data_IF_340772040712
#
_entry.id   IF_340772040712
#
_cell.length_a   1.000
_cell.length_b   1.000
_cell.length_c   1.000
_cell.angle_alpha   90.00
_cell.angle_beta   90.00
_cell.angle_gamma   90.00
#
_symmetry.space_group_name_H-M   'P 1'
#
loop_
_entity.id
_entity.type
_entity.pdbx_description
1 polymer ?
#
# COMPACT_ATOMS: atom_id res chain seq x y z
N UNK A 1 47.67 -47.37 -61.61
CA UNK A 1 46.60 -46.56 -60.42
C UNK A 1 46.16 -45.43 -60.53
N UNK A 2 44.56 -45.32 -60.67
CA UNK A 2 44.05 -43.76 -61.37
C UNK A 2 43.35 -43.47 -59.61
N UNK A 3 43.88 -42.21 -59.45
CA UNK A 3 42.90 -41.34 -58.45
C UNK A 3 42.18 -41.00 -58.78
N UNK A 4 41.07 -40.63 -58.35
CA UNK A 4 39.67 -40.11 -58.51
C UNK A 4 39.66 -39.12 -57.64
N UNK A 5 39.53 -37.78 -58.19
CA UNK A 5 39.52 -36.48 -56.98
C UNK A 5 37.85 -36.17 -57.26
N UNK A 6 37.21 -36.65 -55.97
CA UNK A 6 36.15 -36.17 -55.77
C UNK A 6 36.31 -34.43 -55.21
N UNK A 7 35.19 -34.08 -55.99
CA UNK A 7 35.22 -32.76 -55.33
C UNK A 7 34.03 -32.39 -54.63
N UNK A 8 33.72 -32.13 -53.73
CA UNK A 8 32.49 -31.95 -52.75
C UNK A 8 32.92 -30.25 -53.02
N UNK A 9 31.30 -30.18 -53.52
CA UNK A 9 30.96 -28.57 -53.55
C UNK A 9 30.30 -28.59 -52.31
N UNK A 10 30.57 -27.45 -51.14
CA UNK A 10 29.76 -27.12 -50.04
C UNK A 10 28.92 -25.84 -50.39
N UNK A 11 27.75 -26.02 -50.55
CA UNK A 11 26.87 -25.62 -50.59
C UNK A 11 26.11 -24.49 -49.36
N UNK A 12 26.86 -23.13 -49.13
CA UNK A 12 26.57 -22.21 -48.07
C UNK A 12 25.25 -21.95 -48.06
N UNK A 13 23.92 -22.28 -48.02
CA UNK A 13 22.77 -21.49 -47.68
C UNK A 13 22.86 -20.64 -47.30
N UNK A 14 22.80 -19.25 -47.48
CA UNK A 14 22.74 -17.73 -46.89
C UNK A 14 20.90 -17.69 -46.30
N UNK A 15 20.80 -18.19 -45.05
CA UNK A 15 19.61 -17.73 -44.51
C UNK A 15 19.43 -16.23 -44.40
N UNK A 16 19.14 -15.74 -45.47
CA UNK A 16 18.75 -14.13 -45.17
C UNK A 16 17.30 -13.96 -44.60
N UNK A 17 17.09 -14.13 -42.94
CA UNK A 17 16.53 -13.82 -42.09
C UNK A 17 16.23 -12.03 -42.65
N UNK A 18 14.90 -12.41 -43.52
CA UNK A 18 14.00 -11.38 -43.38
C UNK A 18 13.41 -10.86 -41.80
N UNK A 19 13.86 -10.85 -40.93
CA UNK A 19 13.34 -9.78 -39.92
C UNK A 19 11.94 -9.22 -40.65
N UNK A 20 10.54 -8.88 -40.45
CA UNK A 20 10.09 -8.38 -40.22
C UNK A 20 10.47 -6.74 -39.63
N UNK A 21 10.17 -5.81 -40.57
CA UNK A 21 10.50 -4.57 -40.07
C UNK A 21 9.93 -4.09 -39.14
N UNK A 22 10.13 -4.29 -38.08
CA UNK A 22 9.04 -3.71 -37.08
C UNK A 22 8.31 -2.22 -37.53
N UNK A 23 7.01 -1.79 -37.34
CA UNK A 23 6.56 -0.69 -37.95
C UNK A 23 7.21 0.15 -36.64
N UNK A 24 7.21 1.74 -36.55
CA UNK A 24 7.70 2.25 -35.64
C UNK A 24 6.85 2.44 -34.65
N UNK A 25 6.49 2.12 -33.41
CA UNK A 25 5.55 2.36 -32.16
C UNK A 25 5.57 3.75 -32.61
N UNK A 26 3.93 4.38 -32.50
CA UNK A 26 4.23 5.73 -32.30
C UNK A 26 3.95 6.28 -30.72
N UNK A 27 5.64 7.02 -30.06
CA UNK A 27 5.34 6.86 -28.87
C UNK A 27 3.96 8.07 -28.35
N UNK A 28 2.95 6.89 -27.62
CA UNK A 28 1.81 7.35 -26.59
C UNK A 28 2.36 8.82 -26.11
N UNK A 29 1.42 9.93 -26.42
CA UNK A 29 1.83 11.29 -26.01
C UNK A 29 2.24 11.52 -24.24
N UNK A 30 3.40 11.40 -23.96
CA UNK A 30 3.16 12.28 -22.39
C UNK A 30 2.00 13.09 -22.14
N UNK A 31 1.45 12.57 -21.55
CA UNK A 31 -0.18 13.56 -20.98
C UNK A 31 0.33 13.62 -19.20
N UNK A 32 0.51 15.16 -19.09
CA UNK A 32 0.41 15.33 -18.01
C UNK A 32 -0.72 15.37 -17.70
N UNK A 33 -1.52 14.91 -16.21
CA UNK A 33 -2.50 14.89 -15.56
C UNK A 33 -2.26 15.59 -14.67
N UNK A 34 -3.10 16.55 -13.97
CA UNK A 34 -3.71 16.85 -12.34
C UNK A 34 -5.23 16.64 -12.18
N UNK A 35 -5.01 15.91 -11.00
CA UNK A 35 -5.93 15.12 -10.22
C UNK A 35 -6.16 15.88 -8.65
N UNK A 36 -7.65 16.33 -8.60
CA UNK A 36 -8.02 16.89 -7.42
C UNK A 36 -8.65 15.70 -6.68
N UNK A 37 -8.19 14.94 -5.49
CA UNK A 37 -9.32 13.89 -4.51
C UNK A 37 -9.89 14.96 -3.96
N UNK A 38 -11.12 14.02 -3.36
CA UNK A 38 -11.82 14.32 -1.98
C UNK A 38 -12.04 13.13 -0.91
N UNK A 39 -10.91 13.44 -0.04
CA UNK A 39 -11.18 12.79 1.24
C UNK A 39 -11.84 12.86 2.18
N UNK A 40 -12.66 13.70 2.18
CA UNK A 40 -13.53 14.17 3.02
C UNK A 40 -12.85 15.41 4.00
N UNK A 41 -13.87 16.54 4.36
CA UNK A 41 -13.33 17.00 5.69
C UNK A 41 -12.31 16.70 6.96
N UNK A 42 -13.18 15.43 7.42
CA UNK A 42 -12.01 14.96 8.44
C UNK A 42 -11.04 14.18 7.94
N UNK A 43 -10.98 13.59 6.91
CA UNK A 43 -10.17 13.22 6.58
C UNK A 43 -10.63 11.39 6.59
N UNK A 44 -11.39 11.40 6.73
CA UNK A 44 -12.32 10.06 7.01
C UNK A 44 -12.83 8.94 6.15
N UNK A 45 -11.78 9.21 4.99
CA UNK A 45 -12.07 8.26 3.44
C UNK A 45 -10.57 8.06 3.79
N UNK A 46 -10.70 6.59 2.64
CA UNK A 46 -9.82 6.35 2.10
C UNK A 46 -9.97 6.03 0.48
N UNK A 47 -9.40 6.71 -0.61
CA UNK A 47 -9.44 6.90 -2.18
C UNK A 47 -8.22 5.88 -2.40
N UNK A 48 -8.70 4.85 -3.00
CA UNK A 48 -8.51 4.38 -3.61
C UNK A 48 -7.69 4.40 -5.47
N UNK A 49 -6.49 4.79 -6.07
CA UNK A 49 -6.11 5.58 -7.14
C UNK A 49 -5.71 4.53 -7.91
N UNK A 50 -5.68 4.41 -8.95
CA UNK A 50 -5.15 3.58 -10.02
C UNK A 50 -4.68 5.02 -11.31
N UNK A 51 -3.38 4.67 -11.29
CA UNK A 51 -2.59 5.38 -12.48
C UNK A 51 -3.17 4.75 -13.56
N UNK A 52 -3.21 4.00 -13.99
CA UNK A 52 -3.31 3.36 -15.17
C UNK A 52 -4.49 3.68 -15.66
N UNK A 53 -5.78 3.48 -15.09
CA UNK A 53 -7.02 4.15 -15.72
C UNK A 53 -7.28 5.40 -15.06
N UNK A 54 -6.57 6.12 -14.60
CA UNK A 54 -6.43 7.54 -14.09
C UNK A 54 -7.51 7.96 -13.21
N UNK A 55 -8.07 6.93 -12.77
CA UNK A 55 -9.04 7.71 -11.83
C UNK A 55 -9.12 7.10 -9.89
N UNK A 56 -10.17 7.73 -9.00
CA UNK A 56 -10.14 6.81 -8.28
C UNK A 56 -11.17 5.42 -8.68
N UNK A 57 -10.70 4.33 -8.11
CA UNK A 57 -11.38 2.99 -8.35
C UNK A 57 -12.40 2.59 -7.47
N UNK A 58 -12.00 3.10 -6.28
CA UNK A 58 -12.84 2.56 -4.83
C UNK A 58 -12.50 4.04 -3.78
N UNK A 59 -13.43 3.85 -3.16
CA UNK A 59 -13.69 4.67 -1.52
C UNK A 59 -14.46 3.84 -0.62
N UNK A 60 -13.25 4.38 0.30
CA UNK A 60 -14.03 3.20 1.75
C UNK A 60 -14.27 4.20 2.89
N UNK A 61 -14.73 3.67 3.83
CA UNK A 61 -14.60 4.46 5.46
C UNK A 61 -12.91 3.13 5.72
N UNK A 62 -12.29 3.98 6.67
CA UNK A 62 -11.52 3.16 7.48
C UNK A 62 -12.07 2.49 8.23
N UNK A 63 -13.38 2.55 8.89
CA UNK A 63 -13.97 1.81 9.31
C UNK A 63 -14.53 0.56 8.76
N UNK A 64 -14.57 0.73 7.85
CA UNK A 64 -15.58 -0.60 6.83
C UNK A 64 -14.47 -1.91 6.81
N UNK A 65 -13.35 -1.82 7.47
CA UNK A 65 -12.86 -3.26 7.38
C UNK A 65 -11.71 -3.12 8.75
N UNK A 66 -11.11 -4.92 9.24
CA UNK A 66 -10.07 -4.69 10.06
C UNK A 66 -8.86 -5.30 9.69
N UNK A 67 -8.99 -6.35 8.62
CA UNK A 67 -8.08 -6.63 8.17
C UNK A 67 -8.01 -6.78 6.63
N UNK A 68 -6.88 -6.98 5.90
CA UNK A 68 -6.46 -7.01 4.49
C UNK A 68 -5.94 -8.83 4.61
N UNK A 69 -6.39 -9.34 4.14
CA UNK A 69 -5.60 -10.78 3.54
C UNK A 69 -5.39 -11.30 2.17
N UNK A 70 -4.44 -11.46 1.71
CA UNK A 70 -3.71 -12.11 0.52
C UNK A 70 -3.17 -13.25 0.71
N UNK A 71 -2.74 -13.84 -0.27
CA UNK A 71 -2.29 -15.16 -0.63
C UNK A 71 -0.86 -15.27 0.68
N UNK A 72 0.01 -14.44 0.81
CA UNK A 72 1.51 -14.12 1.31
C UNK A 72 0.96 -13.76 2.86
N UNK A 73 0.06 -12.36 2.62
CA UNK A 73 0.01 -11.67 4.27
C UNK A 73 -1.21 -11.43 4.93
N UNK A 74 -1.13 -11.74 5.87
CA UNK A 74 -2.74 -11.28 6.99
C UNK A 74 -2.21 -9.50 7.60
N UNK A 75 -2.87 -8.50 7.46
CA UNK A 75 -2.33 -7.03 7.83
C UNK A 75 -3.68 -6.47 8.60
N UNK A 76 -3.26 -6.14 9.41
CA UNK A 76 -4.80 -5.39 10.28
C UNK A 76 -4.71 -3.92 9.06
N UNK A 77 -5.81 -3.36 9.41
CA UNK A 77 -6.02 -2.18 8.84
C UNK A 77 -5.34 -0.85 8.72
N UNK A 78 -4.27 -0.74 8.60
CA UNK A 78 -3.32 0.88 8.76
C UNK A 78 -3.64 2.13 8.37
N UNK A 79 -5.19 2.15 8.00
CA UNK A 79 -5.88 3.16 7.60
C UNK A 79 -6.56 4.00 9.30
N UNK A 80 -6.57 3.03 9.82
CA UNK A 80 -7.02 3.46 11.38
C UNK A 80 -5.79 3.24 12.68
N UNK A 81 -6.19 3.69 13.89
CA UNK A 81 -4.89 3.28 15.13
C UNK A 81 -5.12 2.56 15.36
N UNK A 82 -5.38 0.88 14.59
CA UNK A 82 -5.24 -0.32 15.27
C UNK A 82 -4.07 -0.41 15.92
N UNK A 83 -3.80 -0.80 17.14
CA UNK A 83 -2.74 -1.55 17.91
C UNK A 83 -3.09 -2.96 18.18
N UNK A 84 -2.08 -3.90 18.37
CA UNK A 84 -2.11 -5.16 18.20
C UNK A 84 -0.84 -5.94 19.30
N UNK A 85 -1.34 -6.46 20.29
CA UNK A 85 -0.34 -7.45 20.79
C UNK A 85 -0.38 -9.22 21.10
N UNK A 86 1.17 -9.13 20.61
CA UNK A 86 1.10 -11.07 20.59
C UNK A 86 0.82 -11.74 21.73
N UNK A 87 0.36 -12.61 22.06
CA UNK A 87 0.05 -13.79 23.10
C UNK A 87 0.48 -14.92 23.01
N UNK A 88 1.49 -15.40 23.76
CA UNK A 88 2.46 -16.62 23.34
C UNK A 88 1.78 -17.66 24.28
N UNK A 89 0.41 -17.90 24.89
CA UNK A 89 -0.51 -18.74 25.07
C UNK A 89 -1.64 -19.28 24.85
N UNK A 90 -2.22 -20.10 25.39
CA UNK A 90 -3.82 -20.99 24.94
C UNK A 90 -4.70 -19.65 25.07
N UNK A 91 -6.01 -19.72 24.95
CA UNK A 91 -6.58 -18.52 24.88
C UNK A 91 -7.47 -18.47 25.98
N UNK A 92 -7.20 -19.94 27.04
CA UNK A 92 -8.07 -20.43 28.24
C UNK A 92 -7.35 -19.47 29.23
N UNK A 93 -5.85 -18.67 28.54
CA UNK A 93 -4.97 -18.58 29.64
C UNK A 93 -5.32 -16.83 29.69
N UNK A 94 -5.71 -16.51 28.65
CA UNK A 94 -6.26 -14.91 28.08
C UNK A 94 -7.27 -14.24 29.15
N UNK A 95 -7.18 -14.37 29.95
CA UNK A 95 -7.87 -13.70 31.10
C UNK A 95 -8.47 -11.86 30.87
N UNK A 96 -7.32 -11.62 30.80
CA UNK A 96 -7.14 -10.02 30.53
C UNK A 96 -6.12 -9.80 29.82
N UNK A 97 -5.45 -8.27 29.82
CA UNK A 97 -5.17 -7.61 28.45
C UNK A 97 -3.70 -7.24 29.53
N UNK A 98 -3.40 -7.46 31.08
CA UNK A 98 -2.46 -7.06 31.39
C UNK A 98 -0.89 -7.85 31.45
N UNK A 99 -0.24 -7.14 30.86
CA UNK A 99 1.15 -7.17 31.01
C UNK A 99 1.20 -7.56 29.03
N UNK A 100 0.47 -7.24 28.45
CA UNK A 100 0.73 -7.21 27.01
C UNK A 100 1.12 -5.92 26.32
N UNK A 101 2.21 -5.66 25.31
CA UNK A 101 2.70 -4.77 24.59
C UNK A 101 2.12 -4.61 23.84
N UNK A 102 0.95 -3.61 23.29
CA UNK A 102 0.23 -3.09 22.33
C UNK A 102 1.46 -1.85 21.25
N UNK A 103 1.26 -2.67 20.32
CA UNK A 103 2.12 -1.78 19.21
C UNK A 103 1.33 -1.60 17.60
N UNK A 104 1.78 -0.24 17.12
CA UNK A 104 0.35 0.32 16.06
C UNK A 104 1.53 -0.29 15.03
N UNK A 105 0.82 -0.18 13.97
CA UNK A 105 1.01 -0.82 12.29
C UNK A 105 2.10 0.65 11.93
N UNK A 106 3.38 0.86 12.06
CA UNK A 106 4.31 1.81 11.34
C UNK A 106 5.27 1.23 10.21
N UNK A 107 5.48 2.07 9.43
CA UNK A 107 6.55 1.64 8.17
C UNK A 107 7.94 1.62 8.66
N UNK A 108 8.40 2.79 9.62
CA UNK A 108 9.57 3.05 9.89
C UNK A 108 10.22 2.34 10.53
N UNK A 109 9.93 1.23 11.33
CA UNK A 109 10.40 -0.27 12.38
C UNK A 109 11.11 -0.49 11.44
N UNK A 110 12.91 -0.68 11.32
CA UNK A 110 13.82 -1.41 10.39
C UNK A 110 13.96 -2.89 10.97
N UNK A 111 13.26 -3.21 12.61
CA UNK A 111 13.67 -3.99 13.67
C UNK A 111 12.45 -5.28 13.24
N UNK A 112 11.75 -5.57 12.27
CA UNK A 112 10.51 -6.59 12.42
C UNK A 112 9.59 -6.55 12.04
N UNK A 113 8.56 -5.08 11.89
CA UNK A 113 7.17 -4.80 11.89
C UNK A 113 6.93 -4.49 10.81
N UNK A 114 8.06 -4.34 9.67
CA UNK A 114 7.63 -3.73 8.45
C UNK A 114 6.54 -4.83 7.70
N UNK A 115 6.58 -5.49 7.83
CA UNK A 115 5.63 -6.90 7.68
C UNK A 115 4.96 -7.24 8.93
N UNK A 116 4.12 -6.63 9.41
CA UNK A 116 2.95 -7.26 9.86
C UNK A 116 2.01 -8.36 9.09
N UNK A 117 2.81 -9.39 9.06
CA UNK A 117 2.15 -10.87 8.80
C UNK A 117 1.81 -11.54 10.07
N UNK A 118 0.45 -11.18 10.06
CA UNK A 118 0.40 -12.01 11.15
C UNK A 118 0.37 -14.04 10.99
N UNK A 119 1.14 -14.60 12.10
CA UNK A 119 1.51 -15.32 11.88
C UNK A 119 0.41 -16.78 12.03
N UNK A 120 0.69 -17.30 11.31
CA UNK A 120 -0.76 -18.21 11.25
C UNK A 120 -0.80 -18.77 12.60
N UNK A 121 -1.17 -19.48 13.28
CA UNK A 121 -1.81 -20.08 14.85
C UNK A 121 -1.29 -19.45 15.96
N UNK A 122 -0.96 -18.25 15.59
CA UNK A 122 -0.25 -17.43 16.51
C UNK A 122 -1.73 -16.65 17.09
N UNK A 123 -2.08 -16.26 18.51
CA UNK A 123 -2.92 -15.56 19.35
C UNK A 123 -2.54 -14.27 19.18
N UNK A 124 -3.43 -13.48 18.70
CA UNK A 124 -3.28 -12.11 18.56
C UNK A 124 -4.27 -10.88 19.56
N UNK A 125 -4.07 -10.29 20.39
CA UNK A 125 -5.28 -9.25 20.60
C UNK A 125 -5.16 -8.38 19.87
N UNK A 126 -6.26 -7.65 19.28
CA UNK A 126 -6.10 -6.30 18.53
C UNK A 126 -7.39 -5.41 19.47
N UNK A 127 -6.76 -4.24 19.57
CA UNK A 127 -7.68 -3.08 19.63
C UNK A 127 -7.69 -2.37 18.48
N UNK A 128 -8.77 -2.29 18.25
CA UNK A 128 -9.64 -1.54 17.18
C UNK A 128 -9.45 -0.42 17.03
N UNK A 129 -9.00 0.78 17.85
CA UNK A 129 -8.45 1.87 18.29
C UNK A 129 -9.66 2.50 18.65
N UNK A 130 -9.89 3.63 18.08
CA UNK A 130 -10.93 4.55 18.14
C UNK A 130 -12.15 4.92 17.11
N UNK A 131 -12.92 5.28 16.98
CA UNK A 131 -14.08 5.52 15.93
C UNK A 131 -13.78 7.25 15.61
N UNK A 132 -14.95 7.89 14.86
CA UNK A 132 -15.09 8.52 14.30
C UNK A 132 -14.82 9.96 15.50
N UNK A 133 -15.88 9.33 16.66
CA UNK A 133 -16.25 10.18 17.92
C UNK A 133 -14.99 10.31 19.11
N UNK A 134 -14.18 9.73 18.66
CA UNK A 134 -12.77 9.02 19.41
C UNK A 134 -13.00 8.29 20.88
N UNK A 135 -14.20 7.72 20.76
CA UNK A 135 -14.99 6.18 21.60
C UNK A 135 -14.12 5.46 21.45
N UNK A 136 -13.25 4.98 21.99
CA UNK A 136 -12.52 3.12 21.86
C UNK A 136 -13.56 2.42 21.59
N UNK A 137 -13.47 1.73 20.53
CA UNK A 137 -14.31 1.10 19.85
C UNK A 137 -14.05 -0.73 20.56
N UNK A 138 -12.83 -1.11 21.36
CA UNK A 138 -13.18 -2.21 21.91
C UNK A 138 -11.39 -3.32 21.69
N UNK A 139 -11.82 -4.08 22.30
CA UNK A 139 -10.52 -5.59 21.76
C UNK A 139 -11.15 -6.77 21.80
N UNK A 140 -10.88 -7.30 20.65
CA UNK A 140 -10.95 -8.75 20.52
C UNK A 140 -9.54 -9.63 20.53
N UNK A 141 -9.28 -10.99 20.54
CA UNK A 141 -8.31 -11.55 20.29
C UNK A 141 -8.69 -12.58 19.06
N UNK A 142 -7.54 -13.00 18.20
CA UNK A 142 -7.73 -13.50 16.93
C UNK A 142 -6.59 -14.12 16.53
N UNK A 143 -7.37 -15.46 15.87
CA UNK A 143 -6.13 -16.29 15.30
C UNK A 143 -6.43 -16.55 13.69
N UNK A 144 -5.56 -16.90 12.97
CA UNK A 144 -5.66 -17.00 11.40
C UNK A 144 -5.10 -18.83 11.25
N UNK A 145 -5.56 -19.15 10.89
CA UNK A 145 -5.42 -20.81 9.84
C UNK A 145 -5.77 -20.73 8.63
N UNK A 146 -4.63 -21.04 7.89
CA UNK A 146 -4.82 -20.79 5.90
C UNK A 146 -5.34 -22.03 5.88
N UNK A 147 -6.18 -22.22 5.01
CA UNK A 147 -6.88 -23.83 4.39
C UNK A 147 -6.75 -23.64 2.66
N UNK A 148 -6.86 -25.04 2.53
CA UNK A 148 -6.59 -25.22 0.75
C UNK A 148 -7.62 -24.30 -0.06
N UNK A 149 -8.66 -23.43 0.47
CA UNK A 149 -9.43 -22.91 0.07
C UNK A 149 -9.82 -21.02 0.23
N UNK A 150 -8.86 -21.24 1.89
CA UNK A 150 -9.34 -19.79 2.20
C UNK A 150 -8.36 -19.80 3.47
N UNK A 151 -9.30 -18.85 3.79
CA UNK A 151 -8.41 -18.70 5.78
C UNK A 151 -9.50 -18.95 6.88
N UNK A 152 -9.45 -19.49 7.52
CA UNK A 152 -10.39 -19.76 8.65
C UNK A 152 -9.85 -18.46 9.78
N UNK A 153 -10.75 -17.58 10.07
CA UNK A 153 -10.63 -16.49 11.15
C UNK A 153 -11.20 -16.94 12.73
N UNK A 154 -10.15 -17.52 13.78
CA UNK A 154 -10.48 -18.02 15.13
C UNK A 154 -10.81 -16.39 15.90
N UNK A 155 -11.56 -16.14 16.45
CA UNK A 155 -11.86 -14.99 17.11
C UNK A 155 -12.39 -15.36 18.58
N UNK A 156 -12.38 -14.79 20.00
CA UNK A 156 -12.69 -14.43 21.22
C UNK A 156 -13.06 -13.27 22.18
N UNK A 157 -13.34 -12.85 22.50
CA UNK A 157 -13.80 -11.44 23.70
C UNK A 157 -12.89 -12.42 24.56
N UNK A 158 -11.65 -11.67 24.92
CA UNK A 158 -10.94 -11.38 26.60
C UNK A 158 -11.38 -12.14 27.71
N UNK A 159 -10.86 -13.00 27.87
CA UNK A 159 -11.78 -13.99 29.13
C UNK A 159 -12.62 -14.50 29.31
N UNK A 160 -12.78 -15.12 27.72
CA UNK A 160 -13.53 -16.16 27.07
C UNK A 160 -13.68 -17.06 27.23
N UNK A 161 -14.45 -18.38 27.17
CA UNK A 161 -13.50 -19.69 26.82
C UNK A 161 -14.32 -19.89 25.93
N UNK A 162 -14.94 -19.64 24.88
CA UNK A 162 -15.62 -20.02 23.73
C UNK A 162 -15.09 -19.43 22.63
N UNK A 163 -14.46 -20.05 21.55
CA UNK A 163 -13.67 -19.66 20.22
C UNK A 163 -14.85 -20.18 19.15
N UNK A 164 -15.02 -18.75 18.56
CA UNK A 164 -15.73 -18.46 17.39
C UNK A 164 -15.05 -18.82 16.18
N UNK A 165 -15.29 -18.94 15.30
CA UNK A 165 -14.65 -19.05 13.71
C UNK A 165 -15.65 -18.72 12.78
N UNK A 166 -14.50 -18.03 11.96
CA UNK A 166 -15.45 -17.58 10.25
C UNK A 166 -14.80 -17.88 9.07
N UNK A 167 -15.04 -18.97 8.25
CA UNK A 167 -14.38 -19.62 7.14
C UNK A 167 -15.24 -18.46 6.03
N UNK A 168 -13.81 -17.99 5.40
CA UNK A 168 -13.84 -17.08 4.28
C UNK A 168 -12.65 -18.02 3.28
N UNK A 169 -13.84 -18.74 1.88
CA UNK A 169 -12.94 -19.05 0.67
C UNK A 169 -12.64 -18.16 0.09
N UNK A 170 -11.74 -17.16 -0.17
CA UNK A 170 -11.37 -16.83 -0.70
C UNK A 170 -9.97 -16.39 -0.76
N UNK A 171 -8.71 -15.75 -1.25
CA UNK A 171 -7.29 -16.07 -1.53
C UNK A 171 -6.94 -14.65 -1.02
N UNK A 172 -7.86 -13.83 -1.52
CA UNK A 172 -7.54 -11.93 -1.40
C UNK A 172 -8.82 -11.35 -1.32
N UNK A 173 -9.07 -10.67 0.20
CA UNK A 173 -9.81 -10.56 0.49
C UNK A 173 -9.80 -8.82 1.47
N UNK A 174 -10.90 -8.05 1.89
CA UNK A 174 -11.13 -7.41 2.88
C UNK A 174 -12.02 -8.03 3.89
N UNK A 175 -11.63 -8.24 5.45
CA UNK A 175 -12.82 -8.42 6.25
C UNK A 175 -13.08 -7.71 7.45
N UNK A 176 -14.19 -7.24 7.86
CA UNK A 176 -14.85 -7.02 9.28
C UNK A 176 -15.37 -7.55 9.70
N UNK A 177 -14.37 -8.10 10.81
CA UNK A 177 -14.46 -9.06 12.07
C UNK A 177 -15.82 -8.71 12.66
N UNK A 178 -16.05 -7.42 13.05
CA UNK A 178 -16.94 -6.90 13.89
C UNK A 178 -18.45 -6.96 13.49
N UNK A 179 -18.57 -7.10 11.85
CA UNK A 179 -19.62 -7.36 11.23
C UNK A 179 -20.04 -8.54 10.62
N UNK A 180 -18.29 -9.50 10.50
CA UNK A 180 -18.83 -10.97 10.05
C UNK A 180 -18.79 -11.03 8.50
N UNK A 181 -18.42 -10.13 7.91
CA UNK A 181 -17.99 -9.33 6.04
C UNK A 181 -16.83 -9.47 5.52
N UNK A 182 -17.20 -10.14 4.36
CA UNK A 182 -16.40 -9.73 3.40
C UNK A 182 -16.76 -8.46 2.48
N UNK A 183 -15.82 -7.53 2.40
CA UNK A 183 -15.75 -6.23 1.49
C UNK A 183 -15.09 -6.53 0.37
N UNK A 184 -15.68 -5.91 -0.49
CA UNK A 184 -15.45 -5.88 -1.85
C UNK A 184 -14.81 -4.77 -2.52
N UNK A 185 -13.61 -4.48 -2.17
CA UNK A 185 -12.33 -3.27 -1.92
C UNK A 185 -11.44 -4.01 -2.83
N UNK A 186 -10.58 -2.67 -3.96
CA UNK A 186 -9.57 -3.17 -4.64
C UNK A 186 -8.58 -3.78 -3.62
N UNK A 187 -8.14 -4.68 -3.97
CA UNK A 187 -6.68 -5.94 -3.22
C UNK A 187 -5.59 -4.82 -4.04
N UNK A 188 -4.28 -5.15 -2.98
CA UNK A 188 -3.36 -4.09 -3.79
C UNK A 188 -2.59 -4.36 -4.76
N UNK A 189 -3.11 -5.11 -5.70
CA UNK A 189 -2.61 -5.07 -7.08
C UNK A 189 -3.33 -4.66 -8.02
N UNK A 190 -4.48 -3.88 -7.49
CA UNK A 190 -5.11 -3.46 -8.41
C UNK A 190 -5.30 -1.62 -8.10
N UNK A 191 -4.51 -1.59 -7.42
CA UNK A 191 -4.18 -0.12 -7.22
C UNK A 191 -2.80 0.44 -6.80
N UNK A 192 -2.57 1.83 -7.58
CA UNK A 192 -1.01 2.13 -7.24
C UNK A 192 -0.91 2.49 -5.95
N UNK A 193 -1.75 3.93 -5.50
CA UNK A 193 -1.75 4.52 -4.65
C UNK A 193 -3.39 4.55 -3.69
N UNK A 194 -2.84 4.40 -2.34
CA UNK A 194 -4.36 4.99 -1.37
C UNK A 194 -4.13 6.23 -0.72
N UNK A 195 -5.02 6.53 -0.88
CA UNK A 195 -5.31 7.97 -0.36
C UNK A 195 -5.80 7.80 1.27
N UNK A 196 -5.20 8.09 2.66
CA UNK A 196 -6.03 8.16 4.20
C UNK A 196 -4.82 8.86 4.82
N UNK A 197 -6.17 8.31 6.24
CA UNK A 197 -4.88 8.53 7.35
C UNK A 197 -4.46 6.97 8.24
N UNK A 198 -3.18 7.08 8.04
CA UNK A 198 -2.49 6.10 8.85
C UNK A 198 -1.36 6.41 9.95
N UNK A 199 -1.16 5.41 10.75
CA UNK A 199 0.30 5.62 12.08
C UNK A 199 1.35 5.58 11.20
N UNK A 200 1.76 6.33 11.97
CA UNK A 200 3.47 6.46 11.56
C UNK A 200 4.44 7.16 12.68
N UNK A 201 5.66 6.99 12.72
CA UNK A 201 6.93 7.66 13.58
C UNK A 201 6.83 9.21 13.06
N UNK A 202 6.16 9.74 14.01
CA UNK A 202 6.48 10.86 13.74
C UNK A 202 7.55 11.94 15.27
N UNK A 203 8.52 12.39 14.48
CA UNK A 203 9.37 13.09 15.74
C UNK A 203 9.26 14.51 15.58
N UNK A 204 9.08 15.06 16.52
CA UNK A 204 8.94 16.55 16.85
C UNK A 204 9.51 17.02 18.14
N UNK A 205 10.48 17.75 17.95
CA UNK A 205 11.27 18.28 19.14
C UNK A 205 12.37 17.24 20.06
N UNK A 206 12.55 16.39 19.17
CA UNK A 206 13.16 15.13 19.68
C UNK A 206 12.20 14.17 20.46
N UNK A 207 11.49 14.01 20.57
CA UNK A 207 10.37 12.99 20.77
C UNK A 207 9.66 12.43 19.70
N UNK A 208 9.83 11.13 19.71
CA UNK A 208 9.06 10.15 18.89
C UNK A 208 8.50 9.33 19.16
N UNK A 209 7.13 9.65 18.47
CA UNK A 209 5.74 9.14 18.70
C UNK A 209 5.31 7.76 17.59
N UNK A 210 3.90 7.03 17.74
CA UNK A 210 2.99 6.51 17.08
C UNK A 210 1.85 8.34 16.67
N UNK A 211 1.71 8.76 15.56
CA UNK A 211 1.05 9.81 15.48
C UNK A 211 -0.16 9.17 14.34
N UNK A 212 -1.20 9.67 13.49
CA UNK A 212 -2.15 9.22 12.85
C UNK A 212 -2.02 10.16 11.80
N UNK A 213 -1.16 10.24 10.79
CA UNK A 213 -1.45 11.06 9.87
C UNK A 213 -1.78 10.69 8.64
N UNK A 214 -2.20 12.10 8.08
CA UNK A 214 -2.68 11.92 6.42
C UNK A 214 -1.83 11.53 5.27
N UNK A 215 -1.84 10.81 4.56
CA UNK A 215 -0.77 10.69 3.55
C UNK A 215 -1.34 9.39 2.25
N UNK A 216 -0.54 9.16 2.08
CA UNK A 216 -0.19 7.82 0.64
C UNK A 216 0.48 6.74 0.77
N UNK A 217 -0.05 5.88 0.88
CA UNK A 217 0.39 4.16 1.09
C UNK A 217 0.07 3.36 -0.49
N UNK A 218 1.56 3.06 -0.59
CA UNK A 218 0.89 2.31 -2.29
C UNK A 218 0.19 0.86 -2.08
N UNK A 219 0.01 0.65 -2.99
CA UNK A 219 -0.39 -0.75 -3.59
C UNK A 219 0.65 -2.13 -3.41
N UNK A 220 1.05 -2.91 -4.31
CA UNK A 220 2.00 -4.07 -4.73
C UNK A 220 2.75 -3.25 -6.15
N UNK A 221 3.14 -1.91 -5.85
CA UNK A 221 3.80 -1.09 -6.89
C UNK A 221 5.07 -0.95 -6.28
N UNK A 222 6.08 -0.94 -7.03
CA UNK A 222 7.45 -0.44 -6.61
C UNK A 222 7.74 1.33 -6.99
N UNK A 223 8.34 2.38 -5.55
CA UNK A 223 8.23 3.10 -5.82
C UNK A 223 9.70 4.03 -5.51
N UNK A 224 10.15 5.24 -5.53
CA UNK A 224 11.06 5.75 -5.11
C UNK A 224 11.14 7.03 -4.91
N UNK A 225 11.49 8.07 -4.47
CA UNK A 225 11.57 8.70 -3.80
C UNK A 225 12.80 9.85 -4.85
N UNK A 226 12.74 10.97 -5.29
CA UNK A 226 13.38 11.59 -5.78
C UNK A 226 13.57 13.09 -5.58
N UNK A 227 14.68 13.63 -4.86
CA UNK A 227 14.89 15.20 -4.67
C UNK A 227 14.77 16.17 -5.12
N UNK A 228 14.38 16.22 -6.47
CA UNK A 228 14.37 16.89 -7.67
C UNK A 228 13.13 17.50 -8.11
N UNK A 229 13.27 18.55 -9.23
CA UNK A 229 12.22 18.97 -9.73
C UNK A 229 11.30 18.18 -10.74
N UNK A 230 9.78 18.19 -10.93
CA UNK A 230 9.40 16.84 -11.26
C UNK A 230 9.74 17.01 -12.91
N UNK A 231 10.15 18.24 -14.06
CA UNK A 231 10.16 17.92 -14.96
C UNK A 231 11.94 17.95 -14.95
N UNK A 232 12.99 17.56 -14.03
CA UNK A 232 13.81 17.42 -13.95
C UNK A 232 14.63 16.05 -14.20
N UNK A 233 13.09 14.76 -13.86
CA UNK A 233 13.03 13.43 -13.30
C UNK A 233 12.64 12.99 -15.50
N UNK A 234 13.66 11.88 -15.53
CA UNK A 234 14.09 11.53 -16.58
C UNK A 234 14.21 9.90 -16.52
N UNK A 235 13.81 9.24 -17.86
CA UNK A 235 13.12 7.51 -17.71
C UNK A 235 14.48 6.95 -17.37
N UNK A 236 15.66 7.59 -18.19
CA UNK A 236 16.70 6.55 -17.98
C UNK A 236 17.46 6.65 -16.23
N UNK A 237 16.64 7.35 -15.17
CA UNK A 237 17.26 7.42 -14.18
C UNK A 237 16.17 5.99 -12.79
N UNK A 238 15.31 5.44 -13.83
CA UNK A 238 14.35 4.43 -13.19
C UNK A 238 15.51 3.31 -13.17
N UNK A 239 16.41 3.30 -13.96
CA UNK A 239 17.42 1.77 -14.12
C UNK A 239 18.29 1.65 -13.40
N UNK A 240 19.08 3.26 -12.81
CA UNK A 240 19.68 3.15 -11.96
C UNK A 240 19.79 3.12 -10.18
N UNK A 241 18.20 3.51 -9.71
CA UNK A 241 17.96 3.56 -8.75
C UNK A 241 16.80 1.91 -8.34
N UNK A 242 17.44 1.68 -7.20
CA UNK A 242 16.32 0.15 -6.72
C UNK A 242 15.46 0.91 -6.13
N UNK A 243 14.11 0.37 -6.21
CA UNK A 243 12.86 1.02 -5.95
C UNK A 243 12.79 0.28 -4.54
N UNK A 244 11.59 0.90 -3.65
CA UNK A 244 11.82 0.53 -2.59
C UNK A 244 10.32 -0.10 -2.41
N UNK A 245 10.55 -1.60 -1.75
CA UNK A 245 9.11 -2.33 -1.20
C UNK A 245 8.09 -1.47 -0.44
N UNK A 246 9.04 -0.58 0.27
CA UNK A 246 8.02 0.25 1.46
C UNK A 246 6.56 0.68 1.06
N UNK A 247 5.60 0.60 2.03
CA UNK A 247 4.36 0.85 1.43
C UNK A 247 4.06 2.74 1.72
N UNK A 248 4.86 3.12 2.75
CA UNK A 248 4.80 4.67 2.81
C UNK A 248 6.10 5.90 1.80
N UNK A 249 6.51 5.19 0.50
CA UNK A 249 7.67 5.84 0.20
C UNK A 249 7.05 7.30 -0.23
N UNK A 250 5.86 7.19 -0.23
CA UNK A 250 5.49 8.62 -0.89
C UNK A 250 4.75 9.19 0.45
N UNK A 251 4.44 8.72 1.67
CA UNK A 251 3.92 8.92 2.98
C UNK A 251 3.40 9.93 2.88
N UNK A 252 4.13 11.00 3.89
CA UNK A 252 3.29 11.95 4.23
C UNK A 252 4.03 13.45 4.05
N UNK A 253 5.11 13.15 4.21
CA UNK A 253 6.26 14.38 4.13
C UNK A 253 6.05 14.99 2.32
N UNK A 254 5.38 15.17 1.78
CA UNK A 254 5.31 15.83 0.49
C UNK A 254 4.75 17.18 1.00
N UNK A 255 4.25 17.23 2.12
CA UNK A 255 3.76 18.50 3.03
C UNK A 255 4.15 18.51 4.20
N UNK A 256 4.26 20.19 4.29
CA UNK A 256 4.87 20.68 6.20
C UNK A 256 3.82 21.47 6.42
N UNK A 257 3.08 21.18 7.97
CA UNK A 257 2.50 22.12 9.00
C UNK A 257 3.10 23.35 8.81
N UNK A 258 2.76 24.59 8.32
CA UNK A 258 3.94 25.68 8.50
C UNK A 258 3.03 26.31 9.93
N UNK A 259 3.15 26.02 11.09
CA UNK A 259 3.05 27.02 12.19
C UNK A 259 2.75 28.29 12.13
N UNK A 260 3.18 29.49 11.44
CA UNK A 260 2.98 30.91 11.46
C UNK A 260 1.82 30.81 10.51
N UNK A 261 1.55 30.19 9.23
CA UNK A 261 0.42 30.19 8.87
C UNK A 261 -0.89 29.46 9.27
N UNK A 262 -0.48 28.64 9.82
CA UNK A 262 -1.69 27.36 10.50
C UNK A 262 -2.13 26.73 9.40
N UNK A 263 -0.97 26.31 8.51
CA UNK A 263 -1.55 25.59 6.92
C UNK A 263 -0.42 25.06 6.86
N UNK A 264 -0.76 24.03 5.82
CA UNK A 264 0.08 22.85 5.13
C UNK A 264 0.72 23.86 4.28
N UNK A 265 1.68 23.54 3.78
CA UNK A 265 2.47 23.66 2.43
C UNK A 265 3.18 22.41 1.88
N UNK A 266 3.63 22.71 0.30
CA UNK A 266 3.83 21.42 -0.41
C UNK A 266 5.29 21.55 -0.57
N UNK A 267 5.67 20.36 -0.32
CA UNK A 267 6.86 19.83 -0.68
C UNK A 267 7.50 20.28 -2.31
N UNK A 268 7.91 21.46 -2.92
CA UNK A 268 8.04 21.29 -4.46
C UNK A 268 8.92 20.46 -5.10
N UNK A 269 9.94 20.21 -4.54
CA UNK A 269 11.07 19.89 -5.14
C UNK A 269 11.21 18.34 -4.72
N UNK A 270 9.77 17.80 -4.51
CA UNK A 270 9.74 16.02 -4.43
C UNK A 270 9.07 15.68 -5.16
N UNK A 271 9.59 14.09 -6.20
CA UNK A 271 8.92 13.60 -7.24
C UNK A 271 9.06 12.16 -7.00
N UNK A 272 7.75 11.54 -6.59
CA UNK A 272 7.81 10.10 -6.83
C UNK A 272 7.63 9.28 -8.37
N UNK A 273 8.77 8.30 -8.16
CA UNK A 273 8.64 7.36 -9.36
C UNK A 273 8.08 5.97 -9.16
N UNK A 274 7.07 5.68 -9.46
CA UNK A 274 6.33 4.32 -9.62
C UNK A 274 6.23 3.69 -10.76
N UNK A 275 6.82 2.62 -10.68
CA UNK A 275 6.39 1.70 -11.55
C UNK A 275 4.80 0.85 -11.19
N UNK A 276 3.72 1.27 -11.66
CA UNK A 276 2.29 0.73 -11.53
C UNK A 276 2.12 -1.26 -11.79
N UNK A 277 0.85 -1.25 -11.24
CA UNK A 277 0.89 -3.02 -11.32
C UNK A 277 0.91 -3.40 -12.74
N UNK A 278 0.66 -2.47 -13.71
CA UNK A 278 1.05 -2.85 -15.17
C UNK A 278 1.95 -2.60 -15.73
N UNK A 279 2.93 -2.47 -15.11
CA UNK A 279 4.55 -2.42 -15.44
C UNK A 279 4.50 -0.93 -16.55
N UNK A 280 3.35 -0.03 -16.09
CA UNK A 280 4.17 1.40 -16.92
C UNK A 280 4.60 2.26 -15.83
N UNK A 281 5.93 3.07 -16.00
CA UNK A 281 6.58 4.25 -14.98
C UNK A 281 5.64 5.28 -15.23
N UNK A 282 5.40 6.20 -13.79
CA UNK A 282 5.21 7.42 -13.82
C UNK A 282 5.85 7.79 -12.81
N UNK A 283 5.61 9.03 -13.26
CA UNK A 283 6.50 9.97 -12.48
C UNK A 283 5.31 10.96 -11.72
N UNK A 284 5.35 11.12 -10.46
CA UNK A 284 4.06 12.15 -9.97
C UNK A 284 4.63 13.15 -8.65
N UNK A 285 3.76 14.13 -8.33
CA UNK A 285 3.97 15.12 -7.52
C UNK A 285 2.88 16.14 -7.16
N UNK A 286 3.13 16.12 -5.88
CA UNK A 286 1.71 17.14 -5.32
C UNK A 286 2.04 18.74 -5.42
N UNK A 287 0.74 19.17 -5.61
CA UNK A 287 0.92 20.35 -5.98
C UNK A 287 0.01 21.20 -5.11
N UNK A 288 -0.71 20.55 -4.29
CA UNK A 288 -1.66 20.87 -3.67
C UNK A 288 -2.51 20.05 -2.36
N UNK A 289 -2.78 20.77 -1.18
CA UNK A 289 -3.59 20.27 -0.13
C UNK A 289 -5.19 20.49 0.03
N UNK A 290 -5.74 21.45 -0.38
CA UNK A 290 -6.88 22.11 -0.70
C UNK A 290 -7.45 22.53 -1.32
N UNK A 291 -9.05 22.56 -1.32
CA UNK A 291 -9.53 22.68 -2.17
C UNK A 291 -9.72 24.36 -2.89
N UNK A 292 -10.45 25.34 -3.61
CA UNK A 292 -11.44 26.25 -4.04
C UNK A 292 -11.38 27.05 -3.09
N UNK A 293 -12.06 26.77 -1.84
CA UNK A 293 -12.74 27.51 -0.59
C UNK A 293 -11.89 26.90 1.01
N UNK A 294 -10.56 26.81 0.06
CA UNK A 294 -9.37 26.60 1.40
C UNK A 294 -9.48 25.54 2.27
N UNK A 295 -10.35 24.71 2.06
CA UNK A 295 -10.33 23.41 3.03
C UNK A 295 -9.71 22.12 2.71
N UNK A 296 -8.76 21.85 3.68
CA UNK A 296 -7.87 20.48 3.62
C UNK A 296 -8.96 19.43 3.72
N UNK A 297 -7.56 18.25 2.80
CA UNK A 297 -8.12 17.01 2.93
C UNK A 297 -8.64 17.03 1.32
N UNK A 298 -8.01 17.44 0.12
CA UNK A 298 -7.95 17.70 -0.84
C UNK A 298 -6.72 17.52 -1.97
N UNK A 299 -5.97 16.32 -1.47
CA UNK A 299 -4.70 16.27 -2.46
C UNK A 299 -5.03 16.94 -3.60
N UNK A 300 -4.05 17.48 -4.33
CA UNK A 300 -3.86 17.37 -5.87
C UNK A 300 -2.77 17.20 -6.63
N UNK A 301 -2.56 15.91 -6.68
CA UNK A 301 -1.24 15.70 -7.41
C UNK A 301 -1.40 16.27 -8.95
N UNK A 302 0.19 15.99 -9.70
CA UNK A 302 0.40 16.02 -10.91
C UNK A 302 0.99 14.32 -11.81
N UNK A 303 0.89 13.93 -12.37
CA UNK A 303 1.35 12.69 -12.96
C UNK A 303 1.80 12.35 -14.44
N UNK A 304 2.66 12.14 -15.30
CA UNK A 304 3.15 11.62 -16.50
C UNK A 304 3.66 10.85 -16.60
N UNK A 305 3.05 9.38 -17.55
CA UNK A 305 3.87 8.16 -18.08
C UNK A 305 5.20 8.79 -18.64
N UNK A 306 6.48 8.14 -18.38
CA UNK A 306 7.57 7.98 -18.36
C UNK A 306 7.77 7.65 -19.64
#
# INVERSE_FOLDING_TARGET
>A
MRYSNKLTYLVVLSLAACFPKEDAITPTPRVNKSVELDVGEYKNRVAFYSLDESKVIAEASPMDWDFYVDENVIRLNYFRSMRVARFDDTWDKLEDTAGLTFRYLTYDHEETLTQWELIENQIYVVDYGMDNSFAPIGLTSVRFERTADGVKIWHNAIGSDFEVFEDVNQSSFYYNLREKNVLDLPTEREYDIAFGKYTDLVTVDNITQDYLIYGVIQGKTLCYEEEIPFEDVQEDRFDLILPATDKDVIGWDWKNFNLASGGYEIVTNKTYVIASNAGFIYKLRFVNFYNSSGKSGHPTFEWELM
#
